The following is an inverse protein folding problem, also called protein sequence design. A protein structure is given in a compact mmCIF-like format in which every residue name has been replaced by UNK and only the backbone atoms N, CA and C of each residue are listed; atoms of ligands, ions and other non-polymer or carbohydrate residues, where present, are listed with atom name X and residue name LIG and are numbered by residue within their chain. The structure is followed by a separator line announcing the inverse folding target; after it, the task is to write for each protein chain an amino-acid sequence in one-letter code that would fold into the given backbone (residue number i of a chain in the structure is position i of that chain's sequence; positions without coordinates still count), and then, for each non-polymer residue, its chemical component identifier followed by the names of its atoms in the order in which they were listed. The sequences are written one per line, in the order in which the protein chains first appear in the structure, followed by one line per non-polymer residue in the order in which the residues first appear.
data_IF_033152021345
#
_entry.id   IF_033152021345
#
_cell.length_a   1.000
_cell.length_b   1.000
_cell.length_c   1.000
_cell.angle_alpha   90.00
_cell.angle_beta   90.00
_cell.angle_gamma   90.00
#
_symmetry.space_group_name_H-M   'P 1'
#
loop_
_entity.id
_entity.type
_entity.pdbx_description
1 polymer ?
#
# COMPACT_ATOMS: atom_id res chain seq x y z
N UNK A 1 -2.72 21.96 18.47
CA UNK A 1 -4.01 21.79 17.45
C UNK A 1 -4.07 20.03 17.56
N UNK A 2 -4.54 19.61 18.22
CA UNK A 2 -5.23 17.88 18.53
C UNK A 2 -5.25 17.52 17.23
N UNK A 3 -4.94 16.62 16.84
CA UNK A 3 -5.33 15.39 15.47
C UNK A 3 -6.31 14.71 16.14
N UNK A 4 -7.52 14.95 15.74
CA UNK A 4 -8.36 14.18 16.26
C UNK A 4 -7.99 12.75 15.37
N UNK A 5 -8.21 11.38 16.12
CA UNK A 5 -8.09 10.02 15.82
C UNK A 5 -9.72 10.25 15.61
N UNK A 6 -10.40 10.20 14.16
CA UNK A 6 -11.41 9.51 13.61
C UNK A 6 -11.39 8.32 13.67
N UNK A 7 -11.29 7.16 15.11
CA UNK A 7 -11.48 5.87 15.12
C UNK A 7 -13.07 5.38 14.11
N UNK A 8 -12.47 6.08 12.67
CA UNK A 8 -13.51 5.13 11.85
C UNK A 8 -14.25 3.65 12.54
N UNK A 9 -15.48 3.75 13.02
CA UNK A 9 -15.92 2.56 13.45
C UNK A 9 -16.69 2.10 12.27
N UNK A 10 -15.78 1.00 11.27
CA UNK A 10 -16.23 0.06 10.44
C UNK A 10 -17.61 -0.56 11.09
N UNK A 11 -18.53 -0.72 10.62
CA UNK A 11 -19.68 -1.09 11.18
C UNK A 11 -19.43 -3.03 10.62
N UNK A 12 -19.89 -3.73 11.50
CA UNK A 12 -19.83 -5.31 11.40
C UNK A 12 -21.00 -4.86 10.32
N UNK A 13 -20.29 -5.36 8.83
CA UNK A 13 -21.25 -5.83 7.58
C UNK A 13 -21.42 -6.90 7.56
N UNK A 14 -22.79 -7.70 7.97
CA UNK A 14 -22.80 -9.19 6.91
C UNK A 14 -22.47 -9.34 5.65
N UNK A 15 -21.51 -10.49 5.94
CA UNK A 15 -20.64 -10.27 4.51
C UNK A 15 -21.90 -11.23 3.26
N UNK A 16 -22.08 -11.17 3.53
CA UNK A 16 -23.02 -12.37 3.08
C UNK A 16 -24.06 -10.95 1.51
N UNK A 17 -25.28 -10.39 3.09
CA UNK A 17 -26.14 -9.33 2.18
C UNK A 17 -25.40 -8.29 1.97
N UNK A 18 -24.13 -8.20 2.25
CA UNK A 18 -23.54 -7.08 2.03
C UNK A 18 -23.01 -7.47 0.23
N UNK A 19 -22.49 -8.59 0.02
CA UNK A 19 -22.03 -8.87 -1.41
C UNK A 19 -23.48 -8.90 -2.48
N UNK A 20 -24.93 -9.09 -1.45
CA UNK A 20 -25.73 -9.20 -2.29
C UNK A 20 -26.40 -7.69 -3.15
N UNK A 21 -25.82 -6.39 -2.41
CA UNK A 21 -25.99 -5.09 -2.45
C UNK A 21 -25.19 -4.67 -3.20
N UNK A 22 -23.89 -4.92 -3.15
CA UNK A 22 -23.27 -4.52 -4.19
C UNK A 22 -23.37 -5.48 -5.16
N UNK A 23 -24.08 -6.61 -5.46
CA UNK A 23 -23.98 -6.95 -6.77
C UNK A 23 -25.08 -6.16 -7.46
N UNK A 24 -25.97 -5.95 -6.60
CA UNK A 24 -27.49 -5.15 -7.03
C UNK A 24 -27.03 -3.90 -7.38
N UNK A 25 -26.27 -2.78 -6.69
CA UNK A 25 -25.88 -1.41 -7.26
C UNK A 25 -24.85 -1.75 -8.32
N UNK A 26 -24.13 -2.90 -8.53
CA UNK A 26 -23.49 -3.04 -9.73
C UNK A 26 -24.07 -2.89 -11.04
N UNK A 27 -25.20 -3.50 -10.88
CA UNK A 27 -26.25 -4.32 -11.83
C UNK A 27 -26.57 -2.87 -12.09
N UNK A 28 -27.29 -2.07 -11.80
CA UNK A 28 -27.89 -0.57 -11.67
C UNK A 28 -26.72 0.00 -12.52
N UNK A 29 -25.49 0.41 -11.90
CA UNK A 29 -24.15 0.93 -12.64
C UNK A 29 -23.94 0.36 -13.71
N UNK A 30 -24.38 -0.56 -13.96
CA UNK A 30 -24.03 -0.84 -15.88
C UNK A 30 -25.20 -0.33 -16.45
N UNK A 31 -26.38 -0.63 -15.85
CA UNK A 31 -27.56 0.18 -16.78
C UNK A 31 -27.12 1.65 -16.88
N UNK A 32 -27.01 2.34 -16.17
CA UNK A 32 -26.32 3.45 -16.48
C UNK A 32 -25.29 4.47 -17.09
N UNK A 33 -24.34 2.90 -17.34
CA UNK A 33 -23.65 3.00 -18.13
C UNK A 33 -23.76 3.09 -19.68
N UNK A 34 -25.17 3.05 -19.67
CA UNK A 34 -25.31 2.47 -20.65
C UNK A 34 -25.71 1.03 -21.59
N UNK A 35 -25.14 -0.47 -21.09
CA UNK A 35 -24.70 -1.58 -21.03
C UNK A 35 -26.08 -2.03 -20.87
N UNK A 36 -26.36 -3.82 -21.42
CA UNK A 36 -27.12 -4.14 -21.19
C UNK A 36 -26.66 -5.49 -19.93
N UNK A 37 -27.01 -5.06 -18.25
CA UNK A 37 -26.29 -6.00 -18.02
C UNK A 37 -26.92 -7.77 -17.44
N UNK A 38 -27.42 -7.81 -18.82
CA UNK A 38 -28.11 -9.19 -19.02
C UNK A 38 -27.49 -10.35 -20.27
N UNK A 39 -26.67 -9.26 -20.81
CA UNK A 39 -25.70 -9.81 -22.17
C UNK A 39 -24.74 -10.85 -21.22
N UNK A 40 -23.81 -12.02 -22.21
CA UNK A 40 -23.31 -12.83 -22.00
C UNK A 40 -22.14 -12.36 -20.84
N UNK A 41 -21.75 -11.54 -21.64
CA UNK A 41 -20.18 -10.74 -20.94
C UNK A 41 -20.56 -10.60 -20.11
N UNK A 42 -21.88 -9.54 -19.42
CA UNK A 42 -21.99 -9.29 -18.28
C UNK A 42 -22.64 -9.87 -16.90
N UNK A 43 -23.24 -10.95 -17.42
CA UNK A 43 -24.41 -11.63 -16.45
C UNK A 43 -23.76 -12.23 -15.04
N UNK A 44 -22.32 -12.07 -15.20
CA UNK A 44 -21.35 -12.56 -14.20
C UNK A 44 -20.74 -11.48 -13.68
N UNK A 45 -20.66 -10.20 -14.26
CA UNK A 45 -19.80 -9.34 -13.56
C UNK A 45 -20.55 -8.58 -12.40
N UNK A 46 -21.30 -8.62 -11.68
CA UNK A 46 -21.92 -7.99 -10.29
C UNK A 46 -21.51 -8.97 -9.52
N UNK A 47 -21.25 -10.16 -9.64
CA UNK A 47 -20.67 -11.62 -8.54
C UNK A 47 -19.22 -10.96 -8.70
N UNK A 48 -18.41 -10.49 -9.91
CA UNK A 48 -16.77 -10.74 -9.74
C UNK A 48 -16.39 -9.06 -9.49
N UNK A 49 -17.35 -8.25 -10.04
CA UNK A 49 -16.72 -7.15 -8.59
C UNK A 49 -17.14 -6.88 -7.23
N UNK A 50 -18.19 -7.97 -6.86
CA UNK A 50 -18.15 -7.71 -5.41
C UNK A 50 -17.03 -8.64 -4.93
N UNK A 51 -16.65 -9.77 -5.39
CA UNK A 51 -15.27 -10.22 -5.03
C UNK A 51 -14.21 -9.66 -4.87
N UNK A 52 -13.99 -9.10 -6.32
CA UNK A 52 -12.68 -7.81 -6.09
C UNK A 52 -12.52 -7.17 -5.61
N UNK A 53 -14.01 -5.98 -5.17
CA UNK A 53 -13.84 -4.77 -3.83
C UNK A 53 -13.86 -5.63 -2.64
N UNK A 54 -14.48 -6.93 -1.93
CA UNK A 54 -14.00 -7.00 -0.97
C UNK A 54 -12.58 -7.60 -0.93
N UNK A 55 -11.97 -8.36 -1.86
CA UNK A 55 -10.71 -8.61 -1.69
C UNK A 55 -9.72 -7.47 -1.62
N UNK A 56 -10.08 -6.24 -2.12
CA UNK A 56 -9.12 -4.90 -2.54
C UNK A 56 -9.05 -4.18 -1.11
N UNK A 57 -10.81 -4.65 -0.51
CA UNK A 57 -10.78 -3.87 0.85
C UNK A 57 -10.51 -4.39 2.15
N UNK A 58 -10.13 -5.41 1.77
CA UNK A 58 -9.92 -6.53 3.23
C UNK A 58 -9.44 -6.09 4.23
N UNK A 59 -8.23 -5.38 4.35
CA UNK A 59 -7.56 -4.95 4.86
C UNK A 59 -8.36 -3.94 6.46
N UNK A 60 -9.52 -3.65 6.10
CA UNK A 60 -10.22 -3.39 7.18
C UNK A 60 -10.94 -4.16 8.05
N UNK A 61 -10.81 -5.08 7.61
CA UNK A 61 -11.04 -6.93 8.17
C UNK A 61 -10.41 -7.40 8.89
N UNK A 62 -8.63 -6.65 8.79
CA UNK A 62 -7.78 -7.36 9.82
C UNK A 62 -6.99 -6.49 10.83
N UNK A 63 -7.11 -7.19 12.23
CA UNK A 63 -6.14 -6.78 12.94
C UNK A 63 -4.56 -6.63 13.16
N UNK A 64 -4.24 -5.09 12.73
CA UNK A 64 -2.62 -5.08 12.78
C UNK A 64 -1.89 -6.11 14.12
N UNK A 65 -2.35 -6.55 15.34
CA UNK A 65 -1.81 -6.84 16.33
C UNK A 65 -2.16 -8.75 15.91
N UNK A 66 -2.91 -9.19 15.43
CA UNK A 66 -2.78 -10.94 14.86
C UNK A 66 -1.85 -10.71 13.84
N UNK A 67 -1.50 -9.87 13.07
CA UNK A 67 -1.28 -9.52 11.93
C UNK A 67 0.63 -9.41 12.45
N UNK A 68 1.02 -8.63 13.10
CA UNK A 68 2.21 -8.67 14.10
C UNK A 68 2.73 -10.17 14.63
N UNK A 69 1.60 -10.34 15.27
CA UNK A 69 1.27 -11.66 16.12
C UNK A 69 2.73 -11.46 16.91
N UNK A 70 3.12 -12.56 18.01
CA UNK A 70 4.35 -12.48 18.72
C UNK A 70 5.61 -12.44 18.21
N UNK A 71 5.77 -11.91 17.09
CA UNK A 71 6.86 -12.35 16.18
C UNK A 71 8.01 -11.03 16.18
N UNK A 72 8.24 -10.58 17.73
CA UNK A 72 8.78 -9.48 18.24
C UNK A 72 9.92 -10.19 18.92
N UNK A 73 11.57 -9.90 18.47
CA UNK A 73 12.68 -10.87 19.15
C UNK A 73 13.54 -9.17 19.67
N UNK A 74 13.61 -9.99 20.90
CA UNK A 74 14.52 -8.37 21.59
C UNK A 74 16.26 -8.76 20.71
N UNK A 75 16.74 -7.58 20.98
CA UNK A 75 18.53 -7.31 20.28
C UNK A 75 18.97 -6.49 20.85
N UNK A 76 20.74 -6.58 21.43
CA UNK A 76 21.34 -5.58 21.65
C UNK A 76 21.84 -4.56 20.43
N UNK A 77 21.88 -4.87 18.66
CA UNK A 77 21.92 -4.28 18.20
C UNK A 77 21.16 -2.68 17.83
N UNK A 78 21.20 -1.90 17.24
CA UNK A 78 20.88 -0.62 16.43
C UNK A 78 21.14 0.02 15.24
N UNK A 79 21.39 -1.55 14.47
CA UNK A 79 21.76 -1.24 13.05
C UNK A 79 20.08 -0.91 12.11
N UNK A 80 20.34 -0.28 11.18
CA UNK A 80 19.31 -0.23 10.03
C UNK A 80 18.75 -1.15 9.73
N UNK A 81 17.40 -1.63 9.84
CA UNK A 81 16.79 -2.40 8.98
C UNK A 81 15.98 -2.07 7.96
N UNK A 82 16.14 -2.51 6.85
CA UNK A 82 15.16 -2.03 6.04
C UNK A 82 15.00 -3.67 4.96
N UNK A 83 13.77 -2.93 4.70
CA UNK A 83 12.40 -4.23 3.72
C UNK A 83 12.64 -3.22 2.25
N UNK A 84 12.80 -3.34 1.32
CA UNK A 84 12.35 -2.67 -0.12
C UNK A 84 11.69 -3.21 -0.76
N UNK A 85 10.99 -2.87 -1.59
CA UNK A 85 10.71 -3.54 -2.73
C UNK A 85 9.28 -3.88 -2.67
N UNK A 86 8.80 -3.91 -1.18
CA UNK A 86 7.18 -4.00 -1.12
C UNK A 86 6.38 -3.63 -1.95
N UNK A 87 5.65 -4.20 -3.22
CA UNK A 87 4.74 -4.51 -3.75
C UNK A 87 3.27 -4.27 -3.07
N UNK A 88 2.63 -3.12 -3.68
CA UNK A 88 1.26 -2.87 -2.62
C UNK A 88 0.09 -2.58 -3.50
N UNK A 89 -1.18 -2.69 -3.82
CA UNK A 89 -1.89 -2.13 -4.43
C UNK A 89 -3.08 -2.18 -3.26
N UNK A 90 -3.64 -1.04 -3.83
CA UNK A 90 -4.91 0.07 -3.39
C UNK A 90 -5.69 0.82 -4.34
N UNK A 91 -6.83 0.75 -3.49
CA UNK A 91 -8.44 1.78 -3.94
C UNK A 91 -7.98 3.16 -3.65
N UNK A 92 -7.73 4.14 -4.78
CA UNK A 92 -8.09 5.52 -4.66
C UNK A 92 -9.16 5.65 -4.06
N UNK A 93 -9.55 6.33 -2.67
CA UNK A 93 -10.64 6.95 -1.96
C UNK A 93 -11.76 7.60 -2.90
N UNK A 94 -11.11 8.74 -3.27
CA UNK A 94 -11.84 9.73 -4.67
C UNK A 94 -12.28 9.48 -5.53
N UNK A 95 -12.07 7.97 -6.12
CA UNK A 95 -12.53 7.61 -7.43
C UNK A 95 -12.73 6.38 -7.58
N UNK A 96 -12.32 5.33 -6.47
CA UNK A 96 -12.43 3.89 -6.44
C UNK A 96 -11.60 3.27 -7.74
N UNK A 97 -10.87 4.06 -8.53
CA UNK A 97 -9.57 3.39 -9.41
C UNK A 97 -8.38 3.22 -8.77
N UNK A 98 -7.65 1.90 -8.73
CA UNK A 98 -6.35 1.43 -7.97
C UNK A 98 -5.13 2.28 -8.22
N UNK A 99 -4.47 2.63 -7.57
CA UNK A 99 -2.76 3.12 -7.73
C UNK A 99 -2.16 1.56 -6.50
N UNK A 100 -1.11 1.64 -7.21
CA UNK A 100 -0.08 0.74 -6.80
C UNK A 100 1.55 0.98 -6.92
N UNK A 101 2.39 0.39 -6.85
CA UNK A 101 3.42 0.89 -6.53
C UNK A 101 4.50 -0.51 -5.56
N UNK A 102 5.64 0.57 -5.41
CA UNK A 102 6.59 -0.05 -4.15
C UNK A 102 6.32 0.58 -2.94
N UNK A 103 6.39 -0.18 -1.63
CA UNK A 103 6.61 0.40 -0.32
C UNK A 103 7.96 0.21 0.37
N UNK A 104 8.60 0.87 0.55
CA UNK A 104 10.12 0.42 1.24
C UNK A 104 9.96 1.11 2.49
N UNK A 105 10.51 0.41 3.67
CA UNK A 105 9.76 0.29 5.35
C UNK A 105 11.39 0.06 5.75
N UNK A 106 11.86 1.32 6.91
CA UNK A 106 13.34 1.31 7.52
C UNK A 106 12.69 1.43 9.35
N UNK A 107 13.76 0.65 9.53
CA UNK A 107 13.90 0.71 11.23
C UNK A 107 14.86 0.89 11.70
N UNK A 108 15.20 1.67 12.77
CA UNK A 108 16.66 1.14 13.54
C UNK A 108 15.63 1.00 15.12
N UNK A 109 16.18 -0.26 15.05
CA UNK A 109 15.53 -0.52 16.58
C UNK A 109 16.56 -0.28 17.85
N UNK A 110 15.74 -0.31 18.89
CA UNK A 110 15.88 0.41 19.95
C UNK A 110 16.47 -1.30 20.73
N UNK A 111 15.42 -2.13 21.37
CA UNK A 111 15.66 -3.27 22.08
C UNK A 111 14.46 -4.58 21.31
N UNK A 112 14.10 -3.98 20.13
CA UNK A 112 13.11 -5.00 19.60
C UNK A 112 13.12 -5.49 18.27
N UNK A 113 13.27 -5.98 17.32
CA UNK A 113 12.87 -6.32 16.06
C UNK A 113 11.96 -6.98 15.57
N UNK A 114 11.13 -6.98 14.53
CA UNK A 114 9.83 -7.67 14.13
C UNK A 114 10.91 -8.36 12.66
N UNK A 115 9.73 -9.88 12.87
CA UNK A 115 9.74 -10.67 11.54
C UNK A 115 9.90 -9.72 10.41
N UNK A 116 10.88 -10.10 9.59
CA UNK A 116 10.77 -9.41 8.21
C UNK A 116 9.41 -9.29 7.35
N UNK A 117 8.54 -10.73 7.47
CA UNK A 117 7.40 -11.31 6.57
C UNK A 117 5.79 -10.38 7.23
N UNK A 118 6.76 -9.81 8.64
CA UNK A 118 5.77 -8.97 9.23
C UNK A 118 5.24 -7.53 8.56
N UNK A 119 6.57 -6.78 8.08
CA UNK A 119 6.39 -5.76 7.44
C UNK A 119 5.41 -5.79 5.76
N UNK A 120 5.80 -6.77 4.75
CA UNK A 120 5.02 -6.53 4.29
C UNK A 120 3.66 -6.85 4.36
N UNK A 121 3.10 -7.84 5.31
CA UNK A 121 1.62 -7.85 6.06
C UNK A 121 1.14 -6.97 6.37
N UNK A 122 1.85 -5.99 7.14
CA UNK A 122 1.32 -4.85 7.87
C UNK A 122 1.41 -3.15 6.76
N UNK A 123 2.20 -3.78 5.30
CA UNK A 123 1.75 -3.13 4.46
C UNK A 123 0.54 -3.60 3.96
N UNK A 124 0.22 -4.74 3.35
CA UNK A 124 -1.03 -4.92 2.94
C UNK A 124 -2.06 -4.40 3.67
N UNK A 125 -2.49 -4.84 4.67
CA UNK A 125 -3.50 -4.11 5.81
C UNK A 125 -3.66 -2.93 5.68
N UNK A 126 -3.29 -1.67 5.44
CA UNK A 126 -3.27 -0.73 5.46
C UNK A 126 -3.51 -0.33 3.48
N UNK A 127 -3.10 -0.69 2.76
CA UNK A 127 -3.30 -0.93 1.21
C UNK A 127 -4.38 -1.27 1.01
N UNK A 128 -5.14 -2.56 1.45
CA UNK A 128 -6.34 -3.22 1.17
C UNK A 128 -7.51 -2.35 1.82
N UNK A 129 -7.78 -1.52 1.35
CA UNK A 129 -8.46 -0.18 1.93
C UNK A 129 -8.67 0.79 0.80
N UNK A 130 -9.64 1.78 1.31
CA UNK A 130 -9.73 2.89 0.44
C UNK A 130 -8.71 4.25 0.82
N UNK A 131 -8.00 4.76 0.03
CA UNK A 131 -6.75 5.33 0.54
C UNK A 131 -6.48 6.29 0.06
N UNK A 132 -5.50 7.21 0.50
CA UNK A 132 -4.92 8.23 0.21
C UNK A 132 -3.44 7.86 -0.09
N UNK A 133 -2.38 8.10 -0.86
CA UNK A 133 -1.22 7.35 -0.55
C UNK A 133 -0.18 8.30 0.76
N UNK A 134 -0.56 9.64 0.63
CA UNK A 134 -0.14 10.05 1.87
C UNK A 134 -0.33 9.52 3.31
N UNK A 135 -1.72 8.99 3.59
CA UNK A 135 -2.34 8.60 4.71
C UNK A 135 -1.70 7.18 4.90
N UNK A 136 -1.57 6.33 3.58
CA UNK A 136 -1.00 5.34 3.48
C UNK A 136 0.33 4.80 4.35
N UNK A 137 0.99 6.12 3.32
CA UNK A 137 2.78 5.71 4.05
C UNK A 137 2.57 6.60 5.77
N UNK A 138 1.96 7.13 6.45
CA UNK A 138 2.30 7.70 7.14
C UNK A 138 1.37 6.55 8.09
N UNK A 139 0.40 5.61 8.35
CA UNK A 139 -0.02 4.97 8.98
C UNK A 139 0.43 3.64 9.25
N UNK A 140 1.39 3.31 7.86
CA UNK A 140 2.71 2.58 8.57
C UNK A 140 3.45 2.47 9.23
N UNK A 141 3.99 3.86 8.87
CA UNK A 141 5.11 4.41 9.99
C UNK A 141 4.62 4.43 11.43
N UNK A 142 3.67 4.94 11.33
CA UNK A 142 3.17 5.54 13.20
C UNK A 142 2.95 3.76 13.57
N UNK A 143 2.32 3.18 13.20
CA UNK A 143 2.09 1.50 13.22
C UNK A 143 2.92 0.75 13.76
N UNK A 144 4.31 1.13 12.82
CA UNK A 144 5.93 0.15 13.23
C UNK A 144 6.15 1.44 14.29
N UNK A 145 6.39 2.60 14.54
CA UNK A 145 6.49 3.43 15.74
C UNK A 145 6.19 2.78 16.99
N UNK A 146 4.26 2.81 17.21
CA UNK A 146 3.76 2.04 18.28
C UNK A 146 4.10 0.75 18.73
N UNK A 147 4.06 -0.03 17.77
CA UNK A 147 4.45 -1.55 18.45
C UNK A 147 5.46 -1.62 18.36
N UNK A 148 7.07 -1.42 17.59
CA UNK A 148 8.37 -1.85 17.90
C UNK A 148 9.30 -0.97 19.11
N UNK A 149 8.83 0.75 19.20
CA UNK A 149 9.12 2.02 19.92
C UNK A 149 10.73 2.14 19.76
N UNK A 150 10.97 1.90 18.33
CA UNK A 150 12.40 2.09 17.77
C UNK A 150 13.24 3.53 17.75
N UNK A 151 14.46 3.55 17.56
CA UNK A 151 15.14 4.85 17.89
C UNK A 151 14.78 5.84 16.40
N UNK A 152 13.95 5.16 15.58
CA UNK A 152 13.68 5.83 14.20
C UNK A 152 12.72 4.98 13.35
N UNK A 153 11.82 5.55 12.25
CA UNK A 153 11.31 4.60 11.35
C UNK A 153 11.54 5.61 10.16
N UNK A 154 11.91 4.99 9.05
CA UNK A 154 11.09 5.71 7.72
C UNK A 154 10.10 5.20 6.67
N UNK A 155 9.81 5.37 5.65
CA UNK A 155 8.50 4.85 4.92
C UNK A 155 8.62 5.60 3.88
N UNK A 156 8.98 5.28 2.80
CA UNK A 156 8.80 5.59 0.97
C UNK A 156 8.10 4.60 0.14
N UNK A 157 6.82 5.41 -0.27
CA UNK A 157 6.02 4.56 -1.43
C UNK A 157 6.20 5.68 -2.38
N UNK A 158 6.43 4.85 -3.58
CA UNK A 158 6.43 5.09 -5.31
C UNK A 158 5.31 4.78 -5.70
N UNK A 159 4.48 4.83 -6.48
CA UNK A 159 2.95 4.67 -6.73
C UNK A 159 2.69 5.38 -8.11
N UNK A 160 1.78 4.92 -8.95
CA UNK A 160 1.39 5.07 -10.38
C UNK A 160 -0.22 4.66 -10.33
N UNK A 161 -0.89 5.63 -9.97
CA UNK A 161 -2.15 6.28 -10.04
C UNK A 161 -3.51 6.14 -11.36
N UNK A 162 -4.11 5.10 -11.27
CA UNK A 162 -4.96 5.29 -12.17
C UNK A 162 -6.05 6.33 -12.69
N UNK A 163 -6.28 6.82 -11.56
CA UNK A 163 -7.46 7.83 -11.88
C UNK A 163 -6.24 9.19 -12.39
N UNK A 164 -5.13 9.23 -12.51
CA UNK A 164 -4.09 10.93 -13.29
C UNK A 164 -4.12 10.02 -14.57
N UNK A 165 -3.56 8.72 -14.66
CA UNK A 165 -2.75 8.43 -16.01
C UNK A 165 -4.02 8.05 -16.89
N UNK A 166 -5.09 7.33 -16.58
CA UNK A 166 -5.85 7.23 -17.38
C UNK A 166 -7.22 8.17 -17.90
N UNK A 167 -7.29 9.05 -16.80
CA UNK A 167 -7.89 9.71 -17.01
C UNK A 167 -7.53 11.06 -16.36
N UNK A 168 -8.69 12.76 -16.71
CA UNK A 168 -7.98 13.70 -15.75
C UNK A 168 -6.89 14.64 -16.23
N UNK A 169 -5.53 14.49 -15.89
CA UNK A 169 -4.24 14.79 -16.14
C UNK A 169 -3.85 14.00 -17.41
N UNK A 170 -4.00 13.20 -17.27
CA UNK A 170 -3.37 11.91 -18.75
C UNK A 170 -1.78 11.70 -18.71
N UNK A 171 -1.02 11.94 -17.51
CA UNK A 171 0.32 11.75 -17.32
C UNK A 171 0.78 10.58 -17.11
N UNK A 172 1.03 9.77 -17.95
CA UNK A 172 1.29 8.25 -18.02
C UNK A 172 2.67 7.61 -17.24
N UNK A 173 3.80 9.14 -17.74
CA UNK A 173 4.87 8.84 -16.78
C UNK A 173 4.78 8.85 -15.44
N UNK A 174 3.74 9.96 -14.62
CA UNK A 174 3.73 10.27 -14.15
C UNK A 174 3.55 9.23 -12.43
N UNK A 175 4.81 9.41 -11.70
CA UNK A 175 4.78 8.91 -10.02
C UNK A 175 4.55 9.67 -9.23
N UNK A 176 3.90 8.79 -8.08
CA UNK A 176 3.69 10.07 -6.81
C UNK A 176 4.59 9.25 -5.69
N UNK A 177 5.45 10.16 -5.27
CA UNK A 177 6.39 10.13 -4.20
C UNK A 177 6.10 10.49 -2.78
N UNK A 178 5.86 9.36 -1.82
CA UNK A 178 5.62 9.81 -0.58
C UNK A 178 6.18 9.67 0.58
N UNK A 179 6.47 10.41 1.73
CA UNK A 179 7.51 9.80 2.68
C UNK A 179 7.65 10.38 3.97
N UNK A 180 7.60 8.99 4.88
CA UNK A 180 7.29 9.74 6.20
C UNK A 180 8.37 9.14 6.80
N UNK A 181 9.39 10.24 7.87
CA UNK A 181 10.11 9.94 8.65
C UNK A 181 9.64 10.77 10.27
N UNK A 182 10.64 8.95 11.31
CA UNK A 182 10.34 9.79 12.21
C UNK A 182 11.53 9.05 13.44
N UNK A 183 11.43 10.03 14.31
CA UNK A 183 12.81 9.81 15.33
C UNK A 183 13.56 10.24 14.30
N UNK A 184 15.08 9.25 14.42
CA UNK A 184 16.43 9.77 14.32
C UNK A 184 16.19 9.78 12.24
N UNK A 185 15.93 9.30 11.47
CA UNK A 185 15.58 9.53 10.74
C UNK A 185 14.51 10.50 10.21
N UNK A 186 13.83 11.24 11.05
CA UNK A 186 13.67 13.20 10.70
C UNK A 186 14.75 14.00 11.15
N UNK A 187 15.80 13.77 12.48
CA UNK A 187 16.56 14.28 13.22
C UNK A 187 18.06 14.61 12.91
N UNK A 188 18.25 13.27 12.36
CA UNK A 188 19.61 13.00 11.48
C UNK A 188 19.52 13.06 10.26
N UNK A 189 20.12 14.07 9.81
CA UNK A 189 20.06 14.01 8.34
C UNK A 189 21.25 12.99 7.18
N UNK A 190 22.23 12.65 8.31
CA UNK A 190 23.34 11.25 8.00
C UNK A 190 22.59 9.72 7.72
N UNK A 191 21.56 9.93 8.81
CA UNK A 191 20.74 8.72 9.11
C UNK A 191 19.67 8.28 7.36
N UNK A 192 19.28 9.37 7.19
CA UNK A 192 18.26 9.87 6.05
C UNK A 192 18.94 9.69 5.38
N UNK A 193 20.11 10.56 4.48
CA UNK A 193 20.67 10.04 3.20
C UNK A 193 21.72 8.73 3.54
N UNK A 194 21.84 7.90 4.37
CA UNK A 194 22.45 6.75 4.41
C UNK A 194 20.79 5.80 3.68
N UNK A 195 20.04 6.08 4.27
CA UNK A 195 18.99 5.43 4.03
C UNK A 195 18.32 5.63 2.65
N UNK A 196 18.30 7.07 2.19
CA UNK A 196 18.10 7.37 0.72
C UNK A 196 18.83 6.45 -0.23
N UNK A 197 20.08 6.71 0.12
CA UNK A 197 21.62 6.55 -0.88
C UNK A 197 21.14 4.70 -0.85
N UNK A 198 20.93 3.37 0.10
CA UNK A 198 20.22 2.15 -0.09
C UNK A 198 19.22 1.92 -0.40
N UNK A 199 18.07 2.64 -0.81
CA UNK A 199 17.31 2.65 -1.82
C UNK A 199 17.65 2.97 -3.20
N UNK A 200 18.86 3.80 -3.04
CA UNK A 200 19.09 3.83 -5.33
C UNK A 200 17.95 5.33 -4.97
N UNK A 201 17.64 6.10 -3.96
CA UNK A 201 16.96 7.21 -4.22
C UNK A 201 18.24 8.48 -3.52
N UNK A 202 19.68 8.42 -3.41
CA UNK A 202 20.31 9.87 -2.95
C UNK A 202 20.65 9.87 -3.93
N UNK A 203 21.45 9.64 -4.98
CA UNK A 203 22.16 10.81 -6.03
C UNK A 203 21.74 10.95 -7.23
N UNK A 204 21.52 11.98 -7.76
CA UNK A 204 20.69 12.07 -8.98
C UNK A 204 20.64 11.29 -9.91
N UNK A 205 21.40 10.02 -10.09
CA UNK A 205 21.50 9.27 -11.45
C UNK A 205 20.36 7.91 -11.08
N UNK A 206 19.80 8.02 -10.41
CA UNK A 206 18.51 7.46 -10.43
C UNK A 206 17.69 7.13 -11.60
N UNK A 207 18.04 6.20 -12.53
CA UNK A 207 18.32 5.88 -13.77
C UNK A 207 17.40 4.23 -12.81
N UNK A 208 15.76 4.61 -12.61
CA UNK A 208 15.22 3.48 -12.37
C UNK A 208 15.15 2.62 -13.37
N UNK A 209 15.92 1.33 -12.86
CA UNK A 209 15.85 0.11 -13.74
C UNK A 209 14.53 -0.62 -13.38
N UNK A 210 13.48 0.00 -14.78
CA UNK A 210 12.34 -1.01 -15.44
C UNK A 210 12.73 -2.58 -15.45
N UNK A 211 11.88 -3.20 -14.48
CA UNK A 211 12.19 -4.69 -15.10
C UNK A 211 13.45 -4.98 -15.53
N UNK A 212 13.15 -6.40 -15.60
CA UNK A 212 14.27 -7.55 -16.20
C UNK A 212 14.32 -6.91 -17.53
N UNK A 213 15.24 -6.85 -18.12
CA UNK A 213 15.67 -6.92 -19.51
C UNK A 213 15.43 -8.59 -20.00
N UNK A 214 14.61 -8.16 -21.15
CA UNK A 214 14.08 -9.68 -21.95
C UNK A 214 15.31 -9.51 -22.65
N UNK A 215 16.19 -10.65 -22.55
CA UNK A 215 17.36 -11.07 -23.16
C UNK A 215 16.68 -12.00 -24.28
N UNK A 216 16.88 -10.98 -25.39
CA UNK A 216 16.31 -11.35 -26.87
C UNK A 216 17.27 -12.69 -27.18
N UNK A 217 16.70 -13.56 -27.38
CA UNK A 217 17.52 -14.50 -27.63
C UNK A 217 17.18 -15.29 -29.14
N UNK A 218 17.60 -14.51 -29.39
CA UNK A 218 17.44 -15.08 -31.41
C UNK A 218 18.19 -15.97 -31.72
N UNK A 219 17.70 -17.06 -31.65
CA UNK A 219 18.67 -18.42 -31.83
C UNK A 219 17.76 -18.74 -33.01
N UNK A 220 18.36 -18.83 -33.98
CA UNK A 220 18.20 -19.93 -35.41
C UNK A 220 17.96 -21.28 -35.33
N UNK A 221 16.31 -21.89 -35.93
CA UNK A 221 16.13 -22.44 -36.50
C UNK A 221 14.58 -22.45 -37.19
#
# INVERSE_FOLDING_TARGET
MAFISTEEQVATVDVVAGNERIQAAVRVLLGELGENPDREGLIKTPERVAKALRFLTGGYEQDVDVVINDALFSVEYHEMVIVKDIDFYSLCEHHLLPFFGRCHVAYIPRDKVIGLSKLPRLVEVFSRRLQVQERLTNQIAETITAKLNPLGVAVVIEASHLCMLMRGVEKQNSKALTSAMRGVFRTDARTRTEFLNLLGLGNGDGVLRTGPERTSDDGHL
#
